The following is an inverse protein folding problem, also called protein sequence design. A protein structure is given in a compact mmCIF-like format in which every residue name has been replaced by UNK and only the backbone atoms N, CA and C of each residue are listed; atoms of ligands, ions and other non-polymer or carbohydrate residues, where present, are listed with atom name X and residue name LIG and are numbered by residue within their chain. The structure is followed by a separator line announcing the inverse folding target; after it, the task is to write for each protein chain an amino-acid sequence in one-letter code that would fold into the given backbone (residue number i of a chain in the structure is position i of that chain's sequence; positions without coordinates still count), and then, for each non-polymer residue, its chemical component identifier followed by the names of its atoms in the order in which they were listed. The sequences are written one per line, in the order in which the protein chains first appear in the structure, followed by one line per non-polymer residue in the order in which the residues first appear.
data_IF_966706852443
#
_entry.id   IF_966706852443
#
_cell.length_a   1.000
_cell.length_b   1.000
_cell.length_c   1.000
_cell.angle_alpha   90.00
_cell.angle_beta   90.00
_cell.angle_gamma   90.00
#
_symmetry.space_group_name_H-M   'P 1'
#
loop_
_entity.id
_entity.type
_entity.pdbx_description
1 polymer ?
#
# COMPACT_ATOMS: atom_id res chain seq x y z
N UNK A 1 4.00 -1.23 14.06
CA UNK A 1 2.42 -1.81 14.89
C UNK A 1 1.43 -0.83 14.42
N UNK A 2 0.81 0.42 14.73
CA UNK A 2 -0.62 1.14 14.36
C UNK A 2 -0.08 1.19 12.64
N UNK A 3 0.37 1.30 12.27
CA UNK A 3 0.06 1.19 10.70
C UNK A 3 -0.46 0.09 9.70
N UNK A 4 0.25 -1.42 10.98
CA UNK A 4 -0.41 -2.56 10.46
C UNK A 4 -2.27 -2.57 10.88
N UNK A 5 -2.54 -1.64 12.10
CA UNK A 5 -4.10 -1.86 12.61
C UNK A 5 -4.72 -1.08 11.91
N UNK A 6 -4.12 0.43 10.73
CA UNK A 6 -5.22 1.17 10.29
C UNK A 6 -5.68 0.49 8.79
N UNK A 7 -6.55 1.11 8.56
CA UNK A 7 -7.51 0.69 7.07
C UNK A 7 -6.52 0.72 5.88
N UNK A 8 -6.04 -0.01 4.67
CA UNK A 8 -5.55 -0.16 3.93
C UNK A 8 -5.99 1.09 3.01
N UNK A 9 -5.48 1.95 2.62
CA UNK A 9 -4.88 3.17 1.72
C UNK A 9 -3.71 3.15 1.22
N UNK A 10 -3.73 4.48 0.23
CA UNK A 10 -2.23 3.89 -0.64
C UNK A 10 -1.36 4.48 0.31
N UNK A 11 -1.72 5.74 1.11
CA UNK A 11 -1.21 6.40 2.62
C UNK A 11 -0.30 4.99 3.30
N UNK A 12 -1.13 4.63 4.02
CA UNK A 12 -0.39 3.10 4.44
C UNK A 12 0.25 2.42 4.18
N UNK A 13 -0.18 1.83 2.76
CA UNK A 13 1.34 0.99 1.48
C UNK A 13 2.43 1.93 1.59
N UNK A 14 2.44 3.26 1.15
CA UNK A 14 3.50 3.60 0.90
C UNK A 14 4.25 4.05 2.62
N UNK A 15 3.76 3.82 3.54
CA UNK A 15 4.18 4.14 4.64
C UNK A 15 4.92 2.60 5.12
N UNK A 16 4.59 1.87 5.04
CA UNK A 16 4.39 -0.01 5.02
C UNK A 16 6.31 -0.01 4.71
N UNK A 17 6.11 0.64 2.94
CA UNK A 17 7.27 0.61 2.26
C UNK A 17 8.42 1.47 2.97
N UNK A 18 8.03 2.57 2.96
CA UNK A 18 9.13 3.68 3.96
C UNK A 18 9.67 3.13 5.13
N UNK A 19 8.70 2.47 5.84
CA UNK A 19 9.12 1.86 6.81
C UNK A 19 10.39 0.46 7.20
N UNK A 20 9.87 -0.08 6.14
CA UNK A 20 11.10 -1.38 5.43
C UNK A 20 12.14 -0.99 5.10
N UNK A 21 12.43 0.14 4.69
CA UNK A 21 13.39 0.52 3.92
C UNK A 21 14.14 1.09 5.21
N UNK A 22 13.68 1.60 5.95
CA UNK A 22 14.05 1.66 7.22
C UNK A 22 14.95 0.72 7.84
N UNK A 23 16.24 1.85 7.91
CA UNK A 23 17.77 1.04 8.79
C UNK A 23 17.74 0.84 10.49
N UNK A 24 16.30 1.11 11.08
CA UNK A 24 15.98 1.38 12.37
C UNK A 24 15.40 -0.34 12.38
N UNK A 25 14.64 -0.61 11.07
CA UNK A 25 13.91 -2.07 11.38
C UNK A 25 15.07 -3.34 11.53
N UNK A 26 16.30 -2.95 10.88
CA UNK A 26 17.49 -4.19 10.37
C UNK A 26 17.80 -4.15 11.78
N UNK A 27 17.63 -3.30 12.93
CA UNK A 27 17.77 -3.55 14.24
C UNK A 27 17.41 -4.61 15.00
N UNK A 28 15.78 -5.12 14.68
CA UNK A 28 14.78 -6.06 14.92
C UNK A 28 14.21 -6.86 13.50
N UNK A 29 15.31 -7.65 13.36
CA UNK A 29 14.88 -9.05 12.51
C UNK A 29 13.41 -8.93 12.56
N UNK A 30 13.48 -9.95 13.86
CA UNK A 30 11.84 -10.30 13.77
C UNK A 30 10.90 -9.39 13.46
N UNK A 31 10.50 -8.17 13.90
CA UNK A 31 9.54 -7.67 13.42
C UNK A 31 9.62 -7.15 11.67
N UNK A 32 10.75 -7.11 11.33
CA UNK A 32 11.08 -7.36 10.17
C UNK A 32 10.37 -8.19 9.02
N UNK A 33 10.53 -9.46 9.61
CA UNK A 33 10.33 -10.60 8.75
C UNK A 33 8.37 -10.37 8.83
N UNK A 34 8.38 -9.65 10.05
CA UNK A 34 6.53 -9.50 10.74
C UNK A 34 5.85 -9.06 9.14
N UNK A 35 6.57 -7.99 9.43
CA UNK A 35 6.01 -6.49 8.45
C UNK A 35 6.33 -6.85 7.17
N UNK A 36 7.18 -7.97 6.76
CA UNK A 36 7.24 -8.47 5.17
C UNK A 36 6.18 -9.31 4.74
N UNK A 37 5.22 -9.84 5.84
CA UNK A 37 4.34 -10.58 5.10
C UNK A 37 2.93 -9.90 4.74
N UNK A 38 3.01 -8.49 5.50
CA UNK A 38 2.31 -7.94 4.82
C UNK A 38 2.16 -6.87 3.17
N UNK A 39 3.96 -6.76 2.97
CA UNK A 39 4.20 -6.43 2.13
C UNK A 39 3.97 -7.55 0.91
N UNK A 40 4.60 -8.78 1.07
CA UNK A 40 4.57 -10.10 -0.04
C UNK A 40 2.95 -9.91 -0.36
N UNK A 41 2.67 -10.12 -1.97
CA UNK A 41 1.54 -10.58 -2.18
C UNK A 41 1.51 -12.14 -2.00
N UNK A 42 1.57 -12.52 -0.50
CA UNK A 42 0.94 -13.93 -0.55
C UNK A 42 -0.10 -13.85 0.73
N UNK A 43 -0.65 -15.29 0.64
CA UNK A 43 -1.51 -15.67 1.81
C UNK A 43 -0.74 -15.43 2.83
N UNK A 44 -1.42 -14.72 3.98
CA UNK A 44 -1.19 -14.69 5.40
C UNK A 44 -1.78 -16.34 6.35
N UNK A 45 -1.11 -17.11 6.44
CA UNK A 45 -1.80 -18.42 7.79
C UNK A 45 -1.83 -17.44 9.19
N UNK A 46 -3.03 -17.29 9.30
CA UNK A 46 -3.52 -16.85 10.90
C UNK A 46 -2.85 -17.74 11.69
N UNK A 47 -2.90 -18.91 11.94
CA UNK A 47 -2.39 -20.10 12.92
C UNK A 47 -0.99 -20.13 12.58
N UNK A 48 -0.33 -20.00 11.55
CA UNK A 48 1.37 -20.02 11.23
C UNK A 48 1.73 -18.49 12.12
N UNK A 49 0.91 -17.68 11.86
CA UNK A 49 1.56 -16.41 12.28
C UNK A 49 1.33 -16.35 13.88
N UNK A 50 0.10 -16.87 14.60
CA UNK A 50 -0.14 -16.89 16.20
C UNK A 50 1.09 -17.81 16.54
N UNK A 51 1.57 -18.88 16.16
CA UNK A 51 2.48 -20.06 16.88
C UNK A 51 3.61 -19.06 16.63
N UNK A 52 4.51 -18.44 15.50
CA UNK A 52 5.68 -17.77 15.39
C UNK A 52 5.74 -16.69 15.93
N UNK A 53 4.71 -15.66 15.71
CA UNK A 53 4.58 -14.16 16.69
C UNK A 53 4.13 -13.90 17.54
N UNK A 54 3.04 -14.54 18.41
CA UNK A 54 2.10 -14.39 19.48
C UNK A 54 2.93 -13.79 20.27
N UNK A 55 4.07 -14.74 20.80
CA UNK A 55 4.79 -14.88 22.16
C UNK A 55 6.12 -13.26 22.11
N UNK A 56 6.43 -13.26 20.81
CA UNK A 56 6.92 -11.56 20.08
C UNK A 56 6.27 -10.14 20.11
N UNK A 57 4.85 -10.48 20.45
CA UNK A 57 4.60 -9.54 19.95
C UNK A 57 3.24 -9.14 20.79
N UNK A 58 3.26 -10.16 22.16
CA UNK A 58 2.63 -9.84 23.31
C UNK A 58 3.63 -9.74 24.84
N UNK A 59 4.15 -10.51 24.50
CA UNK A 59 5.54 -10.92 26.15
C UNK A 59 6.59 -10.40 25.61
N UNK A 60 6.90 -10.16 24.47
CA UNK A 60 8.28 -10.01 24.09
C UNK A 60 9.64 -11.43 24.12
N UNK A 61 10.73 -11.05 23.76
CA UNK A 61 11.50 -12.12 23.67
C UNK A 61 12.72 -11.67 23.77
N UNK A 62 13.74 -12.03 24.54
CA UNK A 62 14.96 -11.62 25.14
C UNK A 62 15.60 -10.73 24.34
N UNK A 63 15.86 -10.84 23.22
CA UNK A 63 16.39 -10.12 22.00
C UNK A 63 15.22 -8.34 21.69
N UNK A 64 14.24 -8.96 22.01
CA UNK A 64 13.45 -8.07 21.38
C UNK A 64 12.18 -7.65 22.63
N UNK A 65 12.00 -6.58 22.84
CA UNK A 65 10.95 -6.13 24.14
C UNK A 65 9.64 -6.02 23.04
N UNK A 66 8.28 -6.90 24.11
CA UNK A 66 7.58 -6.48 23.83
C UNK A 66 6.75 -4.88 23.13
N UNK A 67 5.76 -5.04 22.69
CA UNK A 67 5.34 -3.64 21.95
C UNK A 67 3.72 -3.07 22.99
N UNK A 68 4.02 -2.48 23.66
CA UNK A 68 2.90 -1.92 24.25
C UNK A 68 1.36 -1.84 24.10
N UNK A 69 1.57 -2.40 22.21
CA UNK A 69 0.48 -1.94 21.21
C UNK A 69 -0.73 -3.29 21.20
N UNK A 70 0.11 -4.54 21.68
CA UNK A 70 -0.61 -5.57 21.43
C UNK A 70 -0.75 -6.68 22.74
N UNK A 71 -0.32 -5.85 24.19
CA UNK A 71 -0.07 -6.43 25.51
C UNK A 71 -1.48 -6.98 25.62
N UNK A 72 -1.88 -7.94 26.51
CA UNK A 72 -2.50 -8.58 27.37
C UNK A 72 -4.13 -8.42 27.75
N UNK A 73 -3.84 -6.57 27.84
CA UNK A 73 -4.51 -5.55 28.19
C UNK A 73 -6.35 -6.13 27.76
N UNK A 74 -7.39 -5.27 28.01
CA UNK A 74 -8.74 -5.47 27.47
C UNK A 74 -8.40 -4.69 25.82
N UNK A 75 -8.16 -3.82 26.09
CA UNK A 75 -7.56 -2.60 25.01
C UNK A 75 -6.65 -3.65 23.89
N UNK A 76 -5.30 -4.15 24.44
CA UNK A 76 -4.33 -4.89 23.55
C UNK A 76 -5.35 -6.32 22.89
N UNK A 77 -6.28 -7.11 23.11
CA UNK A 77 -6.98 -7.82 23.21
C UNK A 77 -8.01 -7.17 21.84
N UNK A 78 -8.10 -6.19 22.33
CA UNK A 78 -9.24 -5.91 20.85
C UNK A 78 -8.37 -5.21 19.62
N UNK A 79 -7.27 -4.74 20.07
CA UNK A 79 -6.11 -4.15 18.71
C UNK A 79 -5.68 -6.25 18.31
N UNK A 80 -5.35 -6.60 18.88
CA UNK A 80 -5.35 -7.92 18.81
C UNK A 80 -6.31 -8.78 17.37
N UNK A 81 -8.10 -8.61 17.78
CA UNK A 81 -8.60 -8.88 16.74
C UNK A 81 -8.52 -8.22 15.86
N UNK A 82 -8.32 -6.95 15.89
CA UNK A 82 -8.12 -5.87 14.48
C UNK A 82 -7.58 -6.38 13.86
N UNK A 83 -6.41 -6.26 14.39
CA UNK A 83 -5.02 -7.38 13.64
C UNK A 83 -5.36 -8.17 12.75
N UNK A 84 -5.76 -9.75 13.36
CA UNK A 84 -6.55 -10.79 12.61
C UNK A 84 -7.61 -10.26 11.82
N UNK A 85 -8.48 -9.17 11.88
CA UNK A 85 -9.02 -8.67 10.28
C UNK A 85 -8.64 -8.13 9.83
N UNK A 86 -7.20 -7.19 10.11
CA UNK A 86 -6.19 -6.92 9.05
C UNK A 86 -5.77 -8.36 7.86
N UNK A 87 -5.50 -9.35 8.80
CA UNK A 87 -4.82 -9.84 7.86
C UNK A 87 -6.00 -10.64 7.10
N UNK A 88 -7.10 -11.04 7.67
CA UNK A 88 -7.82 -11.66 6.30
C UNK A 88 -8.58 -10.37 5.18
N UNK A 89 -8.47 -9.10 5.61
CA UNK A 89 -8.54 -7.90 4.90
C UNK A 89 -7.49 -8.23 3.70
N UNK A 90 -6.61 -8.34 4.06
CA UNK A 90 -4.89 -8.98 3.38
C UNK A 90 -5.46 -10.29 2.24
N UNK A 91 -5.67 -10.85 2.92
CA UNK A 91 -6.12 -12.44 2.42
C UNK A 91 -6.75 -12.21 1.31
N UNK A 92 -7.95 -11.48 1.70
CA UNK A 92 -8.92 -11.26 0.65
C UNK A 92 -8.76 -10.72 -0.63
N UNK A 93 -7.86 -9.78 -0.63
CA UNK A 93 -7.19 -8.60 -1.91
C UNK A 93 -6.33 -9.39 -2.26
N UNK A 94 -5.81 -10.54 -1.49
CA UNK A 94 -4.73 -11.34 -2.33
C UNK A 94 -5.85 -12.30 -3.20
N UNK A 95 -6.82 -13.07 -2.73
CA UNK A 95 -7.82 -13.52 -3.33
C UNK A 95 -8.38 -13.09 -4.68
N UNK A 96 -8.74 -12.32 -4.35
CA UNK A 96 -9.86 -11.46 -5.48
C UNK A 96 -8.78 -10.73 -6.35
N UNK A 97 -7.41 -11.00 -6.38
CA UNK A 97 -6.21 -10.46 -7.67
C UNK A 97 -6.20 -11.77 -8.42
N UNK A 98 -6.12 -13.50 -7.55
CA UNK A 98 -6.10 -14.51 -8.40
C UNK A 98 -7.65 -15.12 -9.14
N UNK A 99 -8.56 -15.00 -8.27
CA UNK A 99 -9.91 -15.64 -8.54
C UNK A 99 -10.64 -14.65 -9.49
N UNK A 100 -11.41 -15.32 -10.01
CA UNK A 100 -12.62 -14.79 -10.88
C UNK A 100 -13.95 -15.33 -9.88
N UNK A 101 -13.63 -16.67 -9.10
CA UNK A 101 -14.89 -16.94 -8.63
C UNK A 101 -14.61 -18.02 -7.77
N UNK A 102 -15.00 -17.99 -6.42
CA UNK A 102 -14.52 -19.18 -5.32
C UNK A 102 -15.59 -19.39 -4.36
N UNK A 103 -15.77 -20.40 -4.33
CA UNK A 103 -16.53 -21.20 -3.05
C UNK A 103 -16.44 -20.27 -1.72
N UNK A 104 -17.73 -19.99 -0.91
CA UNK A 104 -17.69 -19.75 0.54
C UNK A 104 -16.47 -20.80 1.44
N UNK A 105 -16.76 -22.73 1.02
CA UNK A 105 -15.81 -23.11 1.67
C UNK A 105 -14.29 -23.21 1.69
N UNK A 106 -14.02 -22.80 0.24
CA UNK A 106 -12.76 -22.62 -0.05
C UNK A 106 -11.92 -21.65 0.09
N UNK A 107 -12.92 -20.10 0.59
CA UNK A 107 -12.16 -19.01 0.78
C UNK A 107 -12.26 -19.68 2.58
N UNK A 108 -13.10 -19.65 3.03
CA UNK A 108 -12.88 -19.91 4.68
C UNK A 108 -11.92 -20.99 4.88
N UNK A 109 -11.49 -21.92 4.07
CA UNK A 109 -10.28 -22.69 4.63
C UNK A 109 -8.80 -21.56 3.86
N UNK A 110 -9.00 -20.93 3.03
CA UNK A 110 -7.87 -19.82 2.63
C UNK A 110 -7.58 -18.87 3.97
N UNK A 111 -8.46 -18.44 4.69
CA UNK A 111 -8.37 -17.11 5.16
C UNK A 111 -8.51 -17.72 6.62
N UNK A 112 -8.55 -19.14 7.14
CA UNK A 112 -8.75 -19.62 8.38
C UNK A 112 -9.75 -18.91 8.62
N UNK A 113 -10.81 -18.60 8.69
CA UNK A 113 -12.11 -18.01 9.43
C UNK A 113 -13.18 -19.39 8.80
N UNK A 114 -14.22 -19.17 10.69
CA UNK A 114 -15.21 -19.78 10.12
C UNK A 114 -16.29 -19.74 9.28
N UNK A 115 -17.39 -20.67 8.48
CA UNK A 115 -17.81 -20.94 7.32
C UNK A 115 -19.23 -19.60 7.76
N UNK A 116 -19.11 -19.93 8.81
CA UNK A 116 -20.91 -19.14 9.35
C UNK A 116 -20.69 -17.29 9.50
N UNK A 117 -18.83 -16.90 9.93
CA UNK A 117 -18.59 -15.99 9.94
C UNK A 117 -18.30 -15.33 8.53
N UNK A 118 -18.04 -15.80 7.88
CA UNK A 118 -17.34 -15.87 6.54
C UNK A 118 -18.33 -14.37 5.44
N UNK A 119 -19.26 -14.59 5.90
CA UNK A 119 -20.60 -14.28 4.70
C UNK A 119 -20.79 -12.45 5.22
N UNK A 120 -20.71 -12.80 6.62
CA UNK A 120 -20.76 -11.35 7.53
C UNK A 120 -19.17 -10.60 7.22
N UNK A 121 -18.22 -11.39 7.56
CA UNK A 121 -16.98 -10.62 7.07
C UNK A 121 -16.80 -10.00 5.59
N UNK A 122 -16.73 -10.98 4.82
CA UNK A 122 -17.55 -10.56 3.54
C UNK A 122 -18.20 -9.28 2.87
N UNK A 123 -19.24 -9.56 3.62
CA UNK A 123 -20.21 -8.08 3.18
C UNK A 123 -19.47 -7.20 4.01
N UNK A 124 -18.94 -6.55 4.62
CA UNK A 124 -18.75 -5.90 5.42
C UNK A 124 -17.19 -5.33 4.50
N UNK A 125 -16.56 -6.24 3.72
CA UNK A 125 -15.08 -5.88 2.82
C UNK A 125 -16.12 -5.14 1.52
N UNK A 126 -17.22 -5.70 1.02
CA UNK A 126 -17.75 -5.11 0.26
C UNK A 126 -18.44 -3.65 0.40
N UNK A 127 -19.12 -3.36 1.73
CA UNK A 127 -19.59 -1.87 2.11
C UNK A 127 -18.06 -1.28 2.46
N UNK A 128 -16.93 -1.53 2.78
CA UNK A 128 -16.12 -0.88 3.38
C UNK A 128 -15.21 -0.23 2.09
N UNK A 129 -15.78 -1.38 0.84
CA UNK A 129 -14.53 -0.76 -0.31
C UNK A 129 -13.30 -1.52 -0.62
N UNK A 130 -13.16 -2.53 0.28
CA UNK A 130 -11.90 -2.85 0.52
C UNK A 130 -11.85 -4.27 -1.09
N UNK A 131 -13.04 -4.75 -1.96
CA UNK A 131 -13.57 -5.34 -2.85
C UNK A 131 -14.70 -4.87 -3.74
N UNK A 132 -14.35 -3.86 -3.97
CA UNK A 132 -15.73 -2.92 -4.66
C UNK A 132 -16.78 -3.56 -6.01
N UNK A 133 -16.06 -4.90 -6.57
CA UNK A 133 -16.72 -5.33 -7.49
C UNK A 133 -17.50 -6.77 -7.02
N UNK A 134 -16.74 -7.22 -6.07
CA UNK A 134 -17.22 -8.49 -5.37
C UNK A 134 -18.56 -9.08 -5.85
N UNK A 135 -19.44 -9.85 -5.80
CA UNK A 135 -21.02 -9.99 -6.02
C UNK A 135 -21.03 -11.87 -5.23
N UNK A 136 -22.07 -11.89 -4.34
CA UNK A 136 -22.23 -12.96 -3.73
C UNK A 136 -23.63 -13.51 -4.47
N UNK A 137 -22.95 -14.96 -4.72
CA UNK A 137 -24.29 -15.55 -5.20
C UNK A 137 -24.80 -16.84 -3.79
N UNK A 138 -25.72 -16.20 -3.31
CA UNK A 138 -26.12 -16.98 -2.01
C UNK A 138 -26.43 -18.54 -2.07
N UNK A 139 -27.42 -18.52 -3.14
CA UNK A 139 -28.18 -20.18 -3.12
C UNK A 139 -27.07 -21.15 -3.31
N UNK A 140 -25.92 -20.56 -4.21
CA UNK A 140 -24.71 -21.38 -5.20
C UNK A 140 -23.53 -21.54 -4.01
N UNK A 141 -23.45 -20.65 -3.07
CA UNK A 141 -22.83 -19.81 -1.85
C UNK A 141 -21.08 -19.82 -2.73
N UNK A 142 -21.37 -18.96 -3.60
CA UNK A 142 -20.18 -18.76 -5.23
C UNK A 142 -19.88 -17.31 -4.85
N UNK A 143 -18.38 -16.65 -4.48
CA UNK A 143 -18.40 -15.19 -4.74
C UNK A 143 -18.08 -15.25 -6.11
N UNK A 144 -18.25 -13.95 -6.92
CA UNK A 144 -17.93 -13.71 -7.83
C UNK A 144 -16.84 -12.62 -7.75
N UNK A 145 -15.65 -12.67 -7.48
CA UNK A 145 -14.61 -11.57 -7.74
C UNK A 145 -14.46 -10.87 -8.93
N UNK A 146 -14.75 -10.30 -9.42
CA UNK A 146 -14.60 -9.17 -10.67
C UNK A 146 -13.50 -8.70 -10.35
N UNK A 147 -12.19 -9.03 -11.20
CA UNK A 147 -10.87 -8.33 -11.21
C UNK A 147 -11.56 -6.84 -12.21
N UNK A 148 -11.02 -6.04 -11.72
CA UNK A 148 -11.94 -4.43 -12.24
C UNK A 148 -10.68 -4.12 -13.71
N UNK A 149 -11.60 -4.52 -14.51
CA UNK A 149 -10.79 -4.28 -16.02
C UNK A 149 -10.65 -2.74 -16.04
N UNK A 150 -9.21 -2.81 -15.84
CA UNK A 150 -8.60 -1.08 -16.20
C UNK A 150 -9.77 -0.40 -17.14
N UNK A 151 -10.35 0.53 -16.74
CA UNK A 151 -11.47 1.07 -17.88
C UNK A 151 -10.51 1.83 -18.87
N UNK A 152 -10.81 1.52 -19.96
CA UNK A 152 -9.67 2.42 -21.31
C UNK A 152 -9.43 3.49 -20.94
N UNK A 153 -11.03 4.39 -20.96
CA UNK A 153 -10.89 5.51 -20.94
C UNK A 153 -10.29 5.99 -19.83
N UNK A 154 -10.25 5.76 -18.55
CA UNK A 154 -9.41 5.42 -17.51
C UNK A 154 -7.64 5.95 -18.24
N UNK A 155 -7.25 5.04 -18.45
CA UNK A 155 -6.34 4.98 -19.17
C UNK A 155 -5.31 5.73 -20.25
N UNK A 156 -6.32 5.95 -21.14
CA UNK A 156 -6.44 7.09 -21.95
C UNK A 156 -6.30 8.55 -21.39
N UNK A 157 -7.10 8.65 -19.77
CA UNK A 157 -7.10 10.02 -19.75
C UNK A 157 -6.15 9.95 -18.79
N UNK A 158 -4.83 9.05 -18.10
CA UNK A 158 -3.93 9.05 -17.66
C UNK A 158 -2.84 8.48 -18.79
N UNK A 159 -3.02 8.17 -19.54
CA UNK A 159 -2.07 8.72 -21.10
C UNK A 159 -1.81 9.87 -21.25
N UNK A 160 -3.03 11.11 -21.40
CA UNK A 160 -3.01 12.11 -21.53
C UNK A 160 -2.23 13.01 -20.76
N UNK A 161 -2.67 12.75 -19.59
CA UNK A 161 -1.93 13.39 -17.81
C UNK A 161 -0.37 13.37 -18.18
N UNK A 162 0.00 12.16 -18.60
CA UNK A 162 1.28 11.48 -18.50
C UNK A 162 2.44 12.89 -19.73
N UNK A 163 1.44 12.70 -20.84
CA UNK A 163 1.95 13.20 -22.08
C UNK A 163 1.94 14.95 -21.61
N UNK A 164 0.92 15.74 -21.40
CA UNK A 164 0.98 16.89 -21.14
C UNK A 164 2.43 17.25 -20.23
N UNK A 165 2.38 16.61 -18.39
CA UNK A 165 3.50 16.83 -17.81
C UNK A 165 4.89 16.73 -18.60
N UNK A 166 5.07 15.68 -19.70
CA UNK A 166 5.71 15.94 -20.37
C UNK A 166 6.26 16.55 -21.09
N UNK A 167 5.39 17.05 -22.04
CA UNK A 167 4.84 18.60 -23.02
C UNK A 167 5.62 19.69 -22.19
N UNK A 168 4.99 19.94 -20.71
CA UNK A 168 5.81 20.87 -19.67
C UNK A 168 7.10 21.29 -19.24
N UNK A 169 7.52 19.74 -18.80
CA UNK A 169 9.06 19.30 -18.63
C UNK A 169 9.97 19.92 -19.65
N UNK A 170 9.49 19.41 -20.97
CA UNK A 170 10.19 19.42 -22.15
C UNK A 170 10.41 21.43 -22.40
N UNK A 171 9.07 22.12 -22.07
CA UNK A 171 9.41 23.44 -22.22
C UNK A 171 9.86 24.33 -21.31
N UNK A 172 10.11 23.75 -20.04
CA UNK A 172 10.69 24.36 -19.68
C UNK A 172 12.06 24.70 -18.83
N UNK A 173 13.22 23.25 -19.69
CA UNK A 173 14.50 23.69 -20.21
C UNK A 173 14.51 24.45 -21.15
N UNK A 174 14.38 24.44 -22.48
CA UNK A 174 14.26 25.28 -23.38
C UNK A 174 13.82 26.73 -22.86
N UNK A 175 12.80 27.18 -22.19
CA UNK A 175 12.53 28.39 -22.12
C UNK A 175 13.50 29.09 -21.15
N UNK A 176 14.19 28.00 -20.22
CA UNK A 176 15.30 28.45 -19.41
C UNK A 176 16.99 28.59 -20.27
N UNK A 177 16.68 27.70 -21.14
CA UNK A 177 18.22 28.08 -22.14
C UNK A 177 17.88 29.43 -22.45
N UNK A 178 16.79 29.68 -23.27
CA UNK A 178 16.83 30.70 -24.15
C UNK A 178 16.71 32.65 -23.05
N UNK A 179 16.35 32.32 -21.83
CA UNK A 179 16.36 33.35 -21.11
C UNK A 179 17.54 33.35 -20.95
N UNK A 180 18.70 32.19 -20.54
CA UNK A 180 20.33 32.60 -20.44
C UNK A 180 20.74 33.22 -21.27
N UNK A 181 20.95 32.37 -22.98
CA UNK A 181 21.41 32.87 -23.79
C UNK A 181 21.25 34.63 -24.19
N UNK A 182 19.76 35.08 -23.53
CA UNK A 182 19.24 36.36 -23.60
C UNK A 182 20.14 37.18 -22.74
N UNK A 183 20.38 36.29 -21.47
CA UNK A 183 21.04 37.13 -20.53
C UNK A 183 22.68 37.25 -20.91
N UNK A 184 23.57 36.37 -21.54
CA UNK A 184 24.69 36.34 -21.94
C UNK A 184 24.82 37.52 -23.53
N UNK A 185 23.91 37.55 -24.25
CA UNK A 185 23.94 38.53 -24.84
C UNK A 185 24.04 39.65 -24.24
N UNK A 186 23.22 40.15 -23.66
CA UNK A 186 23.47 40.97 -23.03
C UNK A 186 24.36 42.04 -22.52
N UNK A 187 25.18 40.83 -21.36
CA UNK A 187 26.37 41.31 -21.27
C UNK A 187 27.38 41.57 -22.27
N UNK A 188 27.12 40.99 -23.19
CA UNK A 188 28.59 40.79 -24.51
C UNK A 188 27.94 42.25 -24.83
N UNK A 189 26.80 42.82 -25.09
CA UNK A 189 26.87 44.29 -25.65
C UNK A 189 26.64 45.32 -24.68
N UNK A 190 26.45 45.13 -23.40
CA UNK A 190 27.06 46.22 -22.32
C UNK A 190 28.24 46.22 -21.99
N UNK A 191 29.19 45.26 -22.49
CA UNK A 191 31.40 45.19 -22.23
C UNK A 191 31.45 45.82 -23.24
N UNK A 192 30.58 45.28 -24.52
CA UNK A 192 31.15 46.23 -25.88
C UNK A 192 30.97 47.77 -26.01
N UNK A 193 30.24 47.93 -25.68
CA UNK A 193 29.71 49.61 -25.15
C UNK A 193 30.52 50.46 -24.50
N UNK A 194 31.38 49.75 -23.57
CA UNK A 194 31.78 50.50 -22.48
C UNK A 194 33.51 50.83 -22.93
N UNK A 195 33.96 50.40 -24.32
CA UNK A 195 35.10 50.79 -24.83
C UNK A 195 35.44 51.49 -25.52
N UNK A 196 34.08 52.75 -26.07
CA UNK A 196 33.79 53.52 -26.91
C UNK A 196 34.18 55.05 -26.49
N UNK A 197 34.17 54.82 -25.33
CA UNK A 197 34.46 56.71 -24.81
C UNK A 197 35.34 56.72 -23.54
N UNK A 198 36.67 56.61 -24.93
CA UNK A 198 37.88 57.65 -23.95
C UNK A 198 38.62 57.80 -25.29
N UNK A 199 38.51 58.98 -26.04
CA UNK A 199 39.12 59.88 -26.45
C UNK A 199 38.86 61.04 -26.41
#
# INVERSE_FOLDING_TARGET
MYVLLSSHNNEQWDLLHRIHEGRQLELIPEYNSFLELFINQELISWKKTISKYEKLLRDGISTSKATDVLDRSENGNKRWSDLHTRVGEHNMRMIAKYYTKITFARMAELLDYPIEEMEGFLCNLIVTGAIPDAKIHRPAKVVNLRARKANIEQLDQWASSVRKLTDILNKVPVSHLISKEEMVHRHLEDSSGSSATVR
#
